data_IF_051986879405
#
_entry.id   IF_051986879405
#
_cell.length_a   1.000
_cell.length_b   1.000
_cell.length_c   1.000
_cell.angle_alpha   90.00
_cell.angle_beta   90.00
_cell.angle_gamma   90.00
#
_symmetry.space_group_name_H-M   'P 1'
#
loop_
_entity.id
_entity.type
_entity.pdbx_description
1 polymer ?
#
# COMPACT_ATOMS: atom_id res chain seq x y z
N UNK A 1 19.67 18.89 56.31
CA UNK A 1 18.44 18.78 55.70
C UNK A 1 19.17 18.15 54.41
N UNK A 2 18.46 17.09 54.25
CA UNK A 2 18.35 16.92 52.49
C UNK A 2 17.86 17.39 51.56
N UNK A 3 17.49 18.13 50.37
CA UNK A 3 16.93 18.37 49.26
C UNK A 3 17.23 17.35 48.48
N UNK A 4 16.28 16.50 48.00
CA UNK A 4 16.51 15.70 46.31
C UNK A 4 16.13 16.42 45.42
N UNK A 5 17.15 16.66 44.45
CA UNK A 5 16.58 16.90 43.23
C UNK A 5 16.45 15.82 42.43
N UNK A 6 15.13 15.66 42.26
CA UNK A 6 14.39 14.59 40.96
C UNK A 6 15.16 14.79 39.84
N UNK A 7 15.28 13.75 39.43
CA UNK A 7 16.28 13.79 38.18
C UNK A 7 14.70 14.32 36.69
N UNK A 8 15.14 15.25 35.91
CA UNK A 8 14.53 15.65 35.49
C UNK A 8 14.46 14.67 34.40
N UNK A 9 13.18 14.11 34.01
CA UNK A 9 12.91 13.11 32.53
C UNK A 9 12.71 13.76 31.46
N UNK A 10 13.86 13.80 30.94
CA UNK A 10 14.48 13.81 29.55
C UNK A 10 14.10 12.57 28.75
N UNK A 11 12.76 12.88 28.58
CA UNK A 11 11.88 11.64 27.57
C UNK A 11 13.14 12.20 25.76
N UNK A 12 13.19 11.28 25.37
CA UNK A 12 13.87 12.01 23.91
C UNK A 12 12.55 12.09 22.97
N UNK A 13 13.09 13.46 22.40
CA UNK A 13 12.81 13.99 21.61
C UNK A 13 13.07 13.62 19.67
N UNK A 14 12.74 13.51 19.23
CA UNK A 14 13.12 12.88 18.08
C UNK A 14 14.69 13.57 17.66
N UNK A 15 14.94 14.76 17.88
CA UNK A 15 15.95 15.82 18.00
C UNK A 15 17.13 15.27 18.86
N UNK A 16 17.02 13.84 19.40
CA UNK A 16 18.10 13.24 20.25
C UNK A 16 18.02 11.59 19.80
N UNK A 17 17.32 11.58 18.46
CA UNK A 17 17.57 9.77 18.15
C UNK A 17 18.01 9.71 16.25
N UNK A 18 18.55 8.71 16.23
CA UNK A 18 18.64 8.62 14.59
C UNK A 18 17.34 8.26 13.83
N UNK A 19 17.51 8.18 12.78
CA UNK A 19 16.06 8.07 11.82
C UNK A 19 15.69 6.66 12.07
N UNK A 20 17.13 5.53 12.26
CA UNK A 20 17.16 4.67 12.40
C UNK A 20 16.79 3.66 13.49
N UNK A 21 16.99 4.41 14.45
CA UNK A 21 17.14 4.25 15.91
C UNK A 21 14.93 4.40 16.14
N UNK A 22 14.81 5.68 15.91
CA UNK A 22 13.33 6.19 16.01
C UNK A 22 12.30 4.96 15.20
N UNK A 23 12.97 4.65 14.13
CA UNK A 23 11.96 3.79 13.46
C UNK A 23 11.89 2.44 14.26
N UNK A 24 13.12 2.17 14.36
CA UNK A 24 13.52 0.57 15.66
C UNK A 24 12.51 0.94 16.55
N UNK A 25 12.26 2.10 17.13
CA UNK A 25 11.40 1.72 18.82
C UNK A 25 9.81 2.09 18.43
N UNK A 26 9.76 2.63 17.21
CA UNK A 26 8.15 2.36 16.80
C UNK A 26 7.59 0.95 15.86
N UNK A 27 8.79 0.30 15.84
CA UNK A 27 8.40 -1.23 15.00
C UNK A 27 8.73 -1.94 17.22
N UNK A 28 9.31 -1.69 17.89
CA UNK A 28 9.15 -2.29 19.30
C UNK A 28 7.61 -1.86 20.28
N UNK A 29 7.04 -0.99 19.52
CA UNK A 29 6.17 -0.38 20.23
C UNK A 29 7.01 0.74 21.99
N UNK A 30 7.90 1.13 21.89
CA UNK A 30 8.85 2.07 22.72
C UNK A 30 8.74 2.87 22.55
N UNK A 31 7.62 3.78 21.36
CA UNK A 31 7.64 5.42 21.59
C UNK A 31 6.20 5.80 22.73
N UNK A 32 6.84 6.60 23.56
CA UNK A 32 5.45 7.13 24.39
C UNK A 32 3.93 7.20 23.86
N UNK A 33 2.37 6.23 24.13
CA UNK A 33 1.82 5.97 23.55
C UNK A 33 0.55 6.94 24.22
N UNK A 34 -0.53 6.99 24.03
CA UNK A 34 -1.50 7.75 24.98
C UNK A 34 -3.10 7.05 24.61
N UNK A 35 -3.60 7.37 25.22
CA UNK A 35 -5.01 7.21 25.27
C UNK A 35 -6.13 8.18 24.89
N UNK A 36 -6.54 8.57 23.90
CA UNK A 36 -7.70 9.62 23.48
C UNK A 36 -9.16 9.38 23.97
N UNK A 37 -9.25 8.17 24.57
CA UNK A 37 -10.61 7.62 24.81
C UNK A 37 -10.63 6.57 26.18
N UNK A 38 -11.55 7.04 26.66
CA UNK A 38 -12.16 6.01 27.91
C UNK A 38 -12.05 4.61 27.54
N UNK A 39 -11.51 4.22 28.42
CA UNK A 39 -11.36 2.36 28.13
C UNK A 39 -10.93 1.72 27.11
N UNK A 40 -9.61 2.76 26.22
CA UNK A 40 -9.25 1.93 25.51
C UNK A 40 -7.35 2.21 25.33
N UNK A 41 -7.01 1.06 24.72
CA UNK A 41 -5.56 0.70 24.90
C UNK A 41 -4.73 2.36 24.33
N UNK A 42 -3.83 2.65 25.10
CA UNK A 42 -2.72 3.63 24.84
C UNK A 42 -1.86 3.09 23.47
N UNK A 43 -2.25 3.41 22.65
CA UNK A 43 -1.79 2.75 21.24
C UNK A 43 -1.81 4.13 20.30
N UNK A 44 -1.96 5.38 20.69
CA UNK A 44 -1.03 6.72 20.03
C UNK A 44 -0.49 7.31 20.10
N UNK A 45 -0.09 7.49 19.22
CA UNK A 45 2.17 7.97 18.96
C UNK A 45 1.71 9.36 18.61
N UNK A 46 3.10 10.00 19.08
CA UNK A 46 3.25 11.63 18.03
C UNK A 46 4.18 11.28 17.34
N UNK A 47 3.79 11.33 15.86
CA UNK A 47 4.74 11.86 14.64
C UNK A 47 5.68 13.32 15.07
N UNK A 48 6.79 12.61 14.76
CA UNK A 48 7.66 14.06 14.91
C UNK A 48 7.29 14.97 13.53
N UNK A 49 7.52 16.27 14.11
CA UNK A 49 6.81 17.43 13.22
C UNK A 49 7.59 17.42 11.77
N UNK A 50 8.64 17.14 11.99
CA UNK A 50 9.88 16.95 10.71
C UNK A 50 9.36 16.19 9.51
N UNK A 51 8.29 15.24 9.93
CA UNK A 51 8.18 14.58 8.69
C UNK A 51 6.69 14.90 8.57
N UNK A 52 5.97 15.55 9.29
CA UNK A 52 4.35 15.93 9.07
C UNK A 52 4.42 17.24 8.22
N UNK A 53 3.02 16.75 7.36
CA UNK A 53 2.55 17.53 5.94
C UNK A 53 1.63 18.14 6.83
N UNK A 54 1.25 19.79 6.54
CA UNK A 54 -0.08 20.37 6.76
C UNK A 54 -1.29 19.55 6.14
N UNK A 55 -2.31 18.88 6.88
CA UNK A 55 -3.60 18.66 6.22
C UNK A 55 -3.95 19.40 5.66
N UNK A 56 -3.88 20.37 4.49
CA UNK A 56 -4.55 21.46 3.84
C UNK A 56 -5.90 20.80 3.59
N UNK A 57 -6.96 21.57 2.84
CA UNK A 57 -8.20 21.60 2.34
C UNK A 57 -8.28 20.08 1.74
N UNK A 58 -7.19 20.04 0.86
CA UNK A 58 -6.64 18.60 -0.23
C UNK A 58 -5.49 18.26 0.02
N UNK A 59 -6.00 17.62 1.30
CA UNK A 59 -4.97 16.72 1.83
C UNK A 59 -4.09 15.63 0.44
N UNK A 60 -4.90 14.76 -0.54
CA UNK A 60 -5.00 14.07 -1.43
C UNK A 60 -3.86 15.08 -2.51
N UNK A 61 -4.10 15.98 -2.96
CA UNK A 61 -2.87 16.77 -3.43
C UNK A 61 -1.61 17.21 -2.79
N UNK A 62 -1.90 17.46 -1.38
CA UNK A 62 -0.67 17.87 -0.86
C UNK A 62 0.18 16.20 -0.64
N UNK A 63 -0.83 15.33 -0.45
CA UNK A 63 0.68 14.65 -0.27
C UNK A 63 1.45 14.22 -1.32
N UNK A 64 0.59 14.03 -2.58
CA UNK A 64 0.61 14.07 -4.01
C UNK A 64 1.98 14.50 -4.19
N UNK A 65 1.85 16.49 -3.98
CA UNK A 65 2.69 17.03 -4.67
C UNK A 65 4.09 17.31 -4.17
N UNK A 66 3.70 16.60 -2.90
CA UNK A 66 5.12 16.36 -1.78
C UNK A 66 6.14 15.36 -2.40
N UNK A 67 5.22 14.24 -2.98
CA UNK A 67 6.38 12.88 -3.11
C UNK A 67 6.47 13.17 -4.45
N UNK A 68 5.47 13.09 -5.42
CA UNK A 68 5.87 13.52 -7.02
C UNK A 68 5.83 14.87 -7.34
N UNK A 69 7.00 15.55 -6.83
CA UNK A 69 7.39 17.20 -7.28
C UNK A 69 7.50 17.22 -8.09
N UNK A 70 7.12 18.09 -8.90
CA UNK A 70 7.80 18.43 -11.04
C UNK A 70 6.96 16.99 -11.57
N UNK A 71 5.64 16.79 -10.94
CA UNK A 71 5.14 15.36 -11.55
C UNK A 71 5.00 15.66 -13.26
N UNK A 72 4.61 17.12 -13.32
CA UNK A 72 4.28 17.58 -14.72
C UNK A 72 4.87 17.50 -16.27
N UNK A 73 6.72 17.72 -14.90
CA UNK A 73 7.94 17.34 -16.06
C UNK A 73 8.52 15.97 -16.12
N UNK A 74 8.33 15.45 -15.02
CA UNK A 74 8.51 14.26 -15.38
C UNK A 74 8.07 12.78 -15.07
N UNK A 75 6.51 12.94 -15.26
CA UNK A 75 5.94 11.72 -15.36
C UNK A 75 6.19 10.50 -16.73
N UNK A 76 6.87 11.16 -17.39
CA UNK A 76 7.13 9.87 -18.36
C UNK A 76 8.88 9.68 -18.25
N UNK A 77 9.67 10.12 -17.35
CA UNK A 77 10.42 9.16 -16.33
C UNK A 77 10.65 8.28 -15.68
N UNK A 78 11.11 6.92 -16.32
CA UNK A 78 10.72 5.61 -15.08
C UNK A 78 11.77 5.60 -14.44
N UNK A 79 13.05 6.24 -14.02
CA UNK A 79 13.55 6.07 -12.90
C UNK A 79 13.01 7.61 -12.32
N UNK A 80 12.04 8.52 -12.41
CA UNK A 80 11.62 9.50 -11.39
C UNK A 80 10.80 8.57 -11.00
N UNK A 81 9.57 7.25 -11.40
CA UNK A 81 8.58 7.42 -10.86
C UNK A 81 9.16 5.91 -9.57
N UNK A 82 10.24 4.97 -10.17
CA UNK A 82 10.68 3.94 -9.62
C UNK A 82 10.84 3.76 -7.91
N UNK A 83 11.08 4.79 -7.37
CA UNK A 83 11.68 4.66 -6.10
C UNK A 83 10.78 5.82 -4.90
N UNK A 84 9.73 6.14 -5.61
CA UNK A 84 8.52 6.68 -5.18
C UNK A 84 7.46 5.93 -5.09
N UNK A 85 6.58 6.26 -3.68
CA UNK A 85 5.20 5.64 -3.33
C UNK A 85 4.60 6.46 -2.51
N UNK A 86 3.27 6.40 -2.48
CA UNK A 86 2.00 6.92 -1.59
C UNK A 86 2.13 5.35 -0.89
N UNK A 87 2.00 4.99 0.50
CA UNK A 87 1.63 4.26 1.38
C UNK A 87 0.12 4.26 1.96
N UNK A 88 -0.54 3.77 2.17
CA UNK A 88 -2.24 3.63 2.94
C UNK A 88 -2.82 2.78 3.59
N UNK A 89 -3.25 2.55 4.53
CA UNK A 89 -3.53 1.46 5.28
C UNK A 89 -4.94 0.53 4.16
N UNK A 90 -6.03 0.83 3.41
CA UNK A 90 -6.74 0.54 2.49
C UNK A 90 -6.57 1.03 1.01
N UNK A 91 -7.35 0.11 0.16
CA UNK A 91 -7.51 -0.40 -0.84
C UNK A 91 -8.03 1.08 -1.80
N UNK A 92 -9.30 1.90 -0.77
CA UNK A 92 -10.16 2.65 -1.32
C UNK A 92 -9.36 4.34 -1.30
N UNK A 93 -8.17 4.64 -0.53
CA UNK A 93 -7.51 5.60 -0.90
C UNK A 93 -6.30 5.54 -1.60
N UNK A 94 -5.90 3.75 -1.99
CA UNK A 94 -4.83 3.26 -2.67
C UNK A 94 -5.67 4.01 -4.38
N UNK A 95 -7.33 3.37 -4.36
CA UNK A 95 -8.02 3.97 -6.19
C UNK A 95 -8.02 5.11 -6.11
N UNK A 96 -8.37 5.97 -4.98
CA UNK A 96 -8.66 7.59 -4.87
C UNK A 96 -7.13 8.03 -4.99
N UNK A 97 -5.86 8.11 -4.38
CA UNK A 97 -4.82 9.02 -4.95
C UNK A 97 -4.33 8.18 -6.90
N UNK A 98 -4.56 7.14 -6.51
CA UNK A 98 -4.20 6.99 -8.10
C UNK A 98 -4.73 7.00 -9.22
N UNK A 99 -6.32 7.64 -9.10
CA UNK A 99 -7.42 8.30 -9.79
C UNK A 99 -6.36 9.92 -9.72
N UNK A 100 -6.21 10.18 -8.55
CA UNK A 100 -5.71 11.44 -8.46
C UNK A 100 -4.96 11.80 -9.64
N UNK A 101 -3.49 10.73 -9.66
CA UNK A 101 -2.40 11.48 -10.14
C UNK A 101 -2.58 10.88 -11.74
N UNK A 102 -3.71 9.73 -12.33
CA UNK A 102 -3.88 8.94 -13.43
C UNK A 102 -4.56 10.80 -14.31
N UNK A 103 -5.72 11.50 -13.49
CA UNK A 103 -6.02 12.56 -13.99
C UNK A 103 -5.00 13.80 -14.50
N UNK A 104 -3.87 13.88 -13.75
CA UNK A 104 -2.76 14.64 -14.32
C UNK A 104 -1.78 14.68 -15.27
N UNK A 105 -1.85 13.24 -15.46
CA UNK A 105 -1.04 12.60 -16.62
C UNK A 105 -2.12 13.25 -17.90
N UNK A 106 -0.93 13.73 -19.06
CA UNK A 106 -1.67 14.20 -20.60
C UNK A 106 -1.68 13.12 -21.19
N UNK A 107 -2.83 12.79 -22.22
CA UNK A 107 -3.74 12.10 -22.99
C UNK A 107 -4.34 11.80 -22.77
N UNK A 108 -4.82 10.56 -23.56
CA UNK A 108 -6.18 9.71 -23.70
C UNK A 108 -6.60 8.72 -22.65
N UNK A 109 -7.63 8.69 -21.97
CA UNK A 109 -7.58 7.63 -21.33
C UNK A 109 -8.32 6.64 -21.83
N UNK A 110 -7.35 5.04 -21.98
CA UNK A 110 -8.25 4.20 -22.64
C UNK A 110 -8.49 3.10 -21.14
N UNK A 111 -10.07 3.06 -21.80
CA UNK A 111 -10.78 2.00 -21.08
C UNK A 111 -10.74 0.52 -20.93
N UNK A 112 -10.31 -0.39 -19.81
CA UNK A 112 -10.24 -1.67 -20.39
C UNK A 112 -10.87 -2.56 -19.20
N UNK A 113 -12.34 -2.80 -19.85
CA UNK A 113 -13.74 -3.52 -19.44
C UNK A 113 -13.10 -5.17 -19.88
N UNK A 114 -13.47 -6.03 -18.33
CA UNK A 114 -13.28 -7.46 -18.24
C UNK A 114 -14.45 -7.68 -18.67
N UNK A 115 -14.23 -9.47 -18.91
CA UNK A 115 -15.18 -10.34 -18.97
C UNK A 115 -15.71 -11.34 -18.18
N UNK A 116 -16.70 -11.24 -17.42
CA UNK A 116 -17.32 -12.25 -16.55
C UNK A 116 -17.91 -13.26 -17.34
N UNK A 117 -17.74 -14.34 -16.51
CA UNK A 117 -18.69 -15.61 -16.63
C UNK A 117 -18.12 -16.44 -15.11
N UNK A 118 -19.73 -16.84 -14.92
CA UNK A 118 -19.84 -17.80 -13.51
C UNK A 118 -19.12 -18.84 -14.79
N UNK A 119 -18.60 -19.37 -13.36
CA UNK A 119 -17.65 -21.42 -13.56
C UNK A 119 -19.17 -22.10 -13.76
N UNK A 120 -19.18 -22.59 -15.28
CA UNK A 120 -20.30 -24.04 -14.93
C UNK A 120 -19.99 -25.27 -14.59
N UNK A 121 -19.32 -25.51 -13.92
CA UNK A 121 -19.25 -26.77 -13.19
C UNK A 121 -20.28 -27.46 -12.51
N UNK A 122 -21.05 -26.50 -12.06
CA UNK A 122 -22.27 -26.53 -11.29
C UNK A 122 -23.36 -27.48 -11.97
N UNK A 123 -24.82 -28.08 -11.53
CA UNK A 123 -25.62 -28.44 -12.05
C UNK A 123 -26.64 -27.05 -12.30
N UNK A 124 -26.62 -26.31 -11.54
CA UNK A 124 -26.92 -24.97 -11.25
C UNK A 124 -26.70 -23.75 -11.98
N UNK A 125 -25.83 -23.88 -12.88
CA UNK A 125 -25.27 -22.63 -13.77
C UNK A 125 -26.00 -21.73 -14.23
N UNK A 126 -26.95 -22.27 -14.65
CA UNK A 126 -28.21 -21.60 -15.60
C UNK A 126 -29.09 -21.10 -14.42
N UNK A 127 -29.38 -21.09 -13.12
CA UNK A 127 -30.21 -20.76 -12.31
C UNK A 127 -29.26 -19.73 -11.55
N UNK A 128 -28.15 -19.74 -11.64
CA UNK A 128 -26.89 -18.67 -11.11
C UNK A 128 -26.88 -17.88 -11.96
N UNK A 129 -27.30 -17.72 -13.22
CA UNK A 129 -26.97 -16.73 -14.07
C UNK A 129 -27.69 -15.87 -14.53
N UNK A 130 -29.08 -16.60 -13.77
CA UNK A 130 -29.85 -15.98 -14.31
C UNK A 130 -30.42 -14.65 -12.64
N UNK A 131 -30.28 -15.35 -11.48
CA UNK A 131 -29.99 -14.92 -9.80
C UNK A 131 -28.75 -13.95 -10.06
N UNK A 132 -28.19 -14.06 -10.80
CA UNK A 132 -26.85 -13.21 -10.78
C UNK A 132 -26.19 -12.47 -11.97
N UNK A 133 -27.08 -11.36 -12.49
CA UNK A 133 -26.77 -10.69 -14.09
C UNK A 133 -25.14 -9.95 -13.84
N UNK A 134 -24.82 -9.84 -15.47
CA UNK A 134 -23.53 -9.59 -15.52
C UNK A 134 -23.41 -8.17 -14.93
N UNK A 135 -24.18 -7.51 -15.27
CA UNK A 135 -23.99 -6.19 -14.17
C UNK A 135 -23.91 -5.77 -13.14
N UNK A 136 -24.49 -6.95 -12.24
CA UNK A 136 -24.12 -7.14 -10.86
C UNK A 136 -22.74 -8.21 -10.88
N UNK A 137 -22.33 -9.02 -11.33
CA UNK A 137 -20.66 -9.35 -11.19
C UNK A 137 -20.10 -8.22 -11.15
N UNK A 138 -20.01 -7.74 -12.51
CA UNK A 138 -19.32 -6.69 -12.88
C UNK A 138 -19.07 -5.17 -11.43
N UNK A 139 -19.39 -5.08 -11.00
CA UNK A 139 -19.83 -4.61 -9.59
C UNK A 139 -18.73 -5.78 -8.25
N UNK A 140 -18.74 -6.65 -8.50
CA UNK A 140 -18.00 -7.08 -7.46
C UNK A 140 -16.66 -6.93 -8.12
N UNK A 141 -15.37 -6.60 -6.34
CA UNK A 141 -13.98 -6.56 -6.53
C UNK A 141 -13.98 -6.96 -5.60
N UNK A 142 -12.78 -7.77 -5.22
CA UNK A 142 -11.71 -8.50 -5.13
C UNK A 142 -10.40 -7.97 -4.47
N UNK A 143 -9.62 -8.44 -3.34
CA UNK A 143 -8.58 -7.91 -3.23
C UNK A 143 -7.78 -8.54 -3.42
N UNK A 144 -6.62 -8.49 -4.80
CA UNK A 144 -5.63 -8.46 -5.36
C UNK A 144 -5.73 -9.37 -6.45
N UNK A 145 -7.08 -9.23 -7.09
CA UNK A 145 -7.29 -8.93 -8.23
C UNK A 145 -7.96 -7.97 -9.30
N UNK A 146 -7.80 -8.08 -10.42
CA UNK A 146 -7.89 -6.62 -11.39
C UNK A 146 -9.39 -6.34 -11.09
N UNK A 147 -9.92 -4.86 -10.94
CA UNK A 147 -11.43 -4.60 -11.69
C UNK A 147 -11.68 -4.40 -12.52
N UNK A 148 -13.33 -4.27 -12.78
CA UNK A 148 -14.13 -4.92 -13.91
C UNK A 148 -13.88 -4.08 -15.03
N UNK A 149 -13.45 -2.44 -14.74
CA UNK A 149 -13.07 -1.44 -15.23
C UNK A 149 -11.36 -0.82 -14.89
N UNK A 150 -10.22 -0.96 -15.98
CA UNK A 150 -9.27 -0.59 -15.83
C UNK A 150 -9.00 0.25 -16.58
N UNK A 151 -9.06 2.33 -16.30
CA UNK A 151 -8.37 3.27 -16.43
C UNK A 151 -6.77 3.22 -16.76
N UNK A 152 -6.68 3.65 -17.81
CA UNK A 152 -5.06 3.79 -18.16
C UNK A 152 -4.94 4.83 -19.48
N UNK A 153 -3.62 5.34 -18.87
CA UNK A 153 -2.88 6.23 -19.57
C UNK A 153 -1.70 5.74 -19.73
N UNK A 154 -0.66 6.35 -21.34
CA UNK A 154 0.42 6.13 -21.18
C UNK A 154 1.51 6.93 -20.30
N UNK A 155 2.40 6.23 -19.99
CA UNK A 155 3.27 6.44 -18.93
C UNK A 155 2.96 6.32 -17.61
N UNK A 156 1.85 5.95 -17.65
CA UNK A 156 1.36 5.59 -16.00
C UNK A 156 2.28 4.63 -15.45
N UNK A 157 2.31 4.27 -14.60
CA UNK A 157 3.04 3.45 -13.77
C UNK A 157 1.88 2.41 -13.20
N UNK A 158 1.78 0.83 -13.79
CA UNK A 158 1.10 -0.32 -13.18
C UNK A 158 1.73 -0.85 -12.17
N UNK A 159 1.50 -1.70 -11.59
CA UNK A 159 2.16 -2.98 -10.87
C UNK A 159 1.46 -4.37 -11.35
N UNK A 160 1.90 -5.41 -11.34
CA UNK A 160 1.67 -6.78 -11.85
C UNK A 160 0.44 -7.44 -10.72
N UNK A 161 -0.28 -7.62 -10.54
CA UNK A 161 -1.15 -8.74 -9.59
C UNK A 161 -0.86 -10.30 -9.84
N UNK A 162 -0.64 -10.70 -10.38
CA UNK A 162 0.15 -12.10 -11.14
C UNK A 162 1.35 -12.07 -11.36
N UNK A 163 1.84 -13.41 -11.22
CA UNK A 163 2.61 -14.37 -11.36
C UNK A 163 2.71 -14.34 -13.19
N UNK A 164 3.18 -13.69 -14.19
CA UNK A 164 3.02 -13.94 -15.63
C UNK A 164 4.76 -15.10 -16.02
N UNK A 165 5.81 -14.41 -15.85
CA UNK A 165 6.45 -15.32 -16.24
C UNK A 165 8.01 -14.34 -14.87
N UNK A 166 7.93 -14.94 -13.94
CA UNK A 166 9.00 -14.41 -12.69
C UNK A 166 10.13 -14.34 -13.33
N UNK A 167 10.86 -15.41 -14.33
CA UNK A 167 12.26 -15.82 -14.63
C UNK A 167 12.76 -14.31 -15.69
N UNK A 168 11.70 -14.14 -16.08
CA UNK A 168 11.78 -12.55 -16.91
C UNK A 168 11.93 -11.33 -16.57
N UNK A 169 11.33 -11.23 -14.99
CA UNK A 169 10.59 -10.25 -14.35
C UNK A 169 9.73 -10.07 -14.30
N UNK A 170 8.31 -10.68 -15.10
CA UNK A 170 6.96 -10.33 -14.95
C UNK A 170 6.22 -11.34 -13.40
N UNK A 171 6.68 -10.75 -12.50
CA UNK A 171 5.89 -11.46 -10.84
C UNK A 171 5.16 -10.51 -10.84
N UNK A 172 4.40 -10.99 -9.55
CA UNK A 172 3.39 -10.15 -8.79
C UNK A 172 4.19 -8.92 -7.84
N UNK A 173 3.78 -7.65 -7.92
CA UNK A 173 4.30 -6.44 -7.30
C UNK A 173 5.48 -5.75 -8.36
N UNK A 174 5.64 -6.17 -9.75
CA UNK A 174 6.52 -5.59 -10.65
C UNK A 174 5.84 -4.50 -11.35
N UNK A 175 7.08 -3.29 -11.27
CA UNK A 175 6.37 -1.83 -11.45
C UNK A 175 6.87 -1.96 -12.84
N UNK A 176 5.58 -1.55 -13.72
CA UNK A 176 5.98 -1.42 -15.34
C UNK A 176 5.35 -0.18 -15.85
N UNK A 177 6.12 0.94 -16.21
CA UNK A 177 5.54 1.87 -16.84
C UNK A 177 4.43 1.92 -18.11
N UNK A 178 3.65 2.07 -18.65
CA UNK A 178 3.14 1.83 -19.76
C UNK A 178 3.89 2.96 -20.95
N UNK A 179 3.58 2.24 -21.81
CA UNK A 179 4.70 2.60 -23.07
C UNK A 179 3.56 2.71 -24.47
N UNK A 180 2.52 1.51 -24.00
CA UNK A 180 1.30 1.70 -25.17
C UNK A 180 0.24 0.53 -24.79
N UNK A 181 -1.05 1.49 -25.29
CA UNK A 181 -2.08 0.93 -24.90
C UNK A 181 -2.84 0.58 -26.27
N UNK A 182 -2.86 -0.81 -26.76
CA UNK A 182 -3.72 -1.54 -27.41
C UNK A 182 -4.90 -2.24 -27.16
N UNK A 183 -6.12 -2.61 -27.61
CA UNK A 183 -7.12 -3.24 -27.38
C UNK A 183 -6.89 -4.71 -27.07
N UNK A 184 -6.02 -5.53 -26.90
CA UNK A 184 -5.62 -6.84 -26.28
C UNK A 184 -4.09 -7.15 -25.17
N UNK A 185 -3.73 -6.08 -25.67
CA UNK A 185 -2.17 -5.71 -24.82
C UNK A 185 -1.68 -4.94 -24.48
N UNK A 186 -1.25 -4.91 -23.10
CA UNK A 186 -0.62 -3.58 -22.83
C UNK A 186 0.83 -3.40 -22.92
N UNK A 187 1.58 -2.74 -23.73
CA UNK A 187 3.22 -2.68 -23.70
C UNK A 187 3.49 -2.23 -22.35
N UNK A 188 5.00 -2.11 -21.86
CA UNK A 188 5.45 -1.59 -21.22
C UNK A 188 6.58 -1.92 -20.78
N UNK A 189 7.67 -0.91 -19.92
CA UNK A 189 9.17 -0.90 -19.49
C UNK A 189 8.97 -1.45 -18.10
N UNK A 190 9.46 -2.25 -17.59
CA UNK A 190 9.94 -2.53 -16.28
C UNK A 190 10.80 -1.77 -16.01
N UNK A 191 10.38 -1.06 -14.78
CA UNK A 191 10.90 0.23 -14.42
C UNK A 191 12.37 -0.16 -13.61
N UNK A 192 12.36 -1.15 -11.98
CA UNK A 192 13.43 -1.43 -11.47
C UNK A 192 13.56 -3.16 -11.36
N UNK A 193 14.44 -3.48 -10.72
CA UNK A 193 15.50 -4.55 -10.08
C UNK A 193 16.26 -5.29 -11.61
N UNK A 194 16.96 -5.87 -11.54
CA UNK A 194 17.11 -6.76 -12.51
C UNK A 194 16.69 -6.60 -14.00
N UNK A 195 15.55 -6.69 -14.21
CA UNK A 195 15.20 -6.46 -15.27
C UNK A 195 14.72 -5.04 -16.00
N UNK A 196 15.03 -3.79 -15.21
CA UNK A 196 15.25 -2.64 -15.40
C UNK A 196 15.36 -2.12 -16.76
N UNK A 197 14.19 -1.33 -17.42
CA UNK A 197 14.53 -1.06 -19.02
C UNK A 197 14.14 -1.86 -19.94
N UNK A 198 13.79 -3.23 -19.34
CA UNK A 198 13.22 -4.63 -20.35
C UNK A 198 11.67 -4.04 -20.94
N UNK A 199 11.57 -4.13 -22.67
CA UNK A 199 10.23 -3.74 -23.01
C UNK A 199 9.35 -5.08 -22.68
N UNK A 200 8.01 -5.00 -22.21
CA UNK A 200 7.61 -6.69 -21.69
C UNK A 200 5.86 -6.11 -22.67
N UNK A 201 5.23 -7.37 -23.00
CA UNK A 201 3.79 -7.16 -23.30
C UNK A 201 2.96 -7.75 -22.52
N UNK A 202 1.62 -7.42 -21.74
CA UNK A 202 1.09 -7.86 -20.86
C UNK A 202 -0.06 -7.97 -21.61
N UNK A 203 -0.50 -9.23 -21.57
CA UNK A 203 -2.03 -9.64 -22.06
C UNK A 203 -3.09 -10.05 -21.04
N UNK A 204 -4.26 -9.75 -21.28
CA UNK A 204 -5.53 -10.30 -20.61
C UNK A 204 -5.25 -11.96 -20.18
N UNK A 205 -5.37 -12.30 -18.57
CA UNK A 205 -5.26 -13.30 -18.17
C UNK A 205 -6.89 -13.93 -17.51
N UNK A 206 -6.92 -15.15 -17.40
CA UNK A 206 -8.28 -15.43 -16.66
C UNK A 206 -8.52 -15.62 -15.35
N UNK A 207 -8.56 -14.89 -14.60
CA UNK A 207 -8.70 -15.42 -13.20
C UNK A 207 -9.66 -15.83 -12.73
N UNK A 208 -9.56 -17.37 -11.88
CA UNK A 208 -10.84 -17.98 -10.91
C UNK A 208 -10.80 -17.21 -9.80
N UNK A 209 -11.87 -16.59 -9.73
CA UNK A 209 -12.33 -16.25 -8.03
C UNK A 209 -13.26 -16.68 -7.01
N UNK A 210 -12.61 -18.10 -6.02
CA UNK A 210 -13.31 -18.52 -5.22
C UNK A 210 -13.48 -17.60 -3.78
N UNK A 211 -14.91 -17.40 -3.84
CA UNK A 211 -15.05 -16.42 -2.44
C UNK A 211 -16.20 -17.31 -1.43
N UNK A 212 -16.04 -17.58 -0.35
CA UNK A 212 -16.95 -18.38 0.20
C UNK A 212 -18.50 -17.29 0.47
N UNK A 213 -18.49 -15.95 0.22
CA UNK A 213 -19.37 -15.19 0.40
C UNK A 213 -20.49 -15.73 -0.73
N UNK A 214 -19.92 -16.07 -1.76
CA UNK A 214 -20.73 -16.55 -3.17
C UNK A 214 -21.06 -17.66 -3.37
N UNK A 215 -22.45 -18.08 -3.86
CA UNK A 215 -22.55 -19.46 -4.13
C UNK A 215 -21.95 -20.08 -5.38
N UNK A 216 -21.10 -18.88 -6.48
CA UNK A 216 -20.64 -19.49 -7.54
C UNK A 216 -18.96 -19.02 -7.58
N UNK A 217 -18.30 -19.74 -8.09
CA UNK A 217 -16.72 -19.33 -8.45
C UNK A 217 -16.81 -18.23 -9.65
N UNK A 218 -16.29 -16.88 -9.72
CA UNK A 218 -16.03 -15.75 -10.86
C UNK A 218 -14.65 -15.93 -11.85
N UNK A 219 -15.06 -16.10 -12.68
CA UNK A 219 -14.40 -16.20 -13.43
C UNK A 219 -14.33 -14.63 -14.55
N UNK A 220 -12.76 -14.16 -14.28
CA UNK A 220 -12.63 -12.99 -14.47
C UNK A 220 -11.81 -12.69 -15.56
N UNK A 221 -11.79 -11.96 -17.08
CA UNK A 221 -10.94 -12.21 -17.83
C UNK A 221 -10.10 -10.73 -17.94
N UNK A 222 -9.27 -10.36 -17.50
CA UNK A 222 -8.74 -9.18 -17.49
C UNK A 222 -7.57 -8.68 -17.60
N UNK A 223 -7.10 -7.84 -17.94
CA UNK A 223 -5.08 -7.15 -17.27
C UNK A 223 -4.95 -7.46 -16.38
N UNK A 224 -3.97 -8.48 -15.46
CA UNK A 224 -3.41 -8.49 -14.28
C UNK A 224 -2.65 -6.96 -13.46
N UNK A 225 -3.00 -6.00 -14.05
CA UNK A 225 -2.31 -5.13 -13.62
C UNK A 225 -2.83 -3.94 -12.82
N UNK A 226 -2.57 -2.83 -11.88
CA UNK A 226 -3.53 -1.96 -11.11
C UNK A 226 -2.49 -0.71 -11.36
N UNK A 227 -2.88 0.59 -11.36
CA UNK A 227 -2.31 1.90 -11.36
C UNK A 227 -1.35 1.82 -9.82
N UNK A 228 -0.05 2.39 -10.07
CA UNK A 228 0.76 2.38 -9.06
C UNK A 228 1.52 3.86 -8.66
N UNK A 229 1.06 4.66 -8.60
CA UNK A 229 1.17 5.73 -7.84
C UNK A 229 1.08 5.79 -6.41
N UNK A 230 0.36 4.97 -5.40
CA UNK A 230 -0.03 4.07 -4.49
C UNK A 230 -0.15 2.80 -4.16
N UNK A 231 -0.16 2.74 -3.38
CA UNK A 231 -0.37 1.16 -2.82
C UNK A 231 -0.62 0.85 -1.37
N UNK A 232 -0.99 -0.38 -0.98
CA UNK A 232 -1.60 -0.49 0.16
C UNK A 232 -0.15 -0.61 1.38
N UNK A 233 0.06 -0.50 2.19
CA UNK A 233 1.13 -0.58 3.50
C UNK A 233 1.57 -1.76 3.12
N UNK A 234 0.56 -2.74 3.22
CA UNK A 234 0.67 -4.06 2.80
C UNK A 234 1.83 -4.77 2.01
N UNK A 235 1.18 -4.00 0.33
CA UNK A 235 1.66 -4.34 -0.87
C UNK A 235 3.14 -3.91 -0.51
N UNK A 236 3.23 -2.64 0.11
CA UNK A 236 4.64 -2.05 -0.08
C UNK A 236 5.78 -3.25 0.14
N UNK A 237 5.45 -3.97 1.85
CA UNK A 237 6.61 -4.70 2.58
C UNK A 237 7.52 -5.43 1.58
N UNK A 238 8.63 -5.66 2.01
CA UNK A 238 9.61 -6.03 0.78
C UNK A 238 10.23 -4.79 -0.17
N UNK A 239 9.35 -4.07 -0.26
CA UNK A 239 10.23 -2.79 -1.47
C UNK A 239 11.14 -2.30 -0.66
N UNK A 240 12.00 -1.45 -1.06
CA UNK A 240 12.85 -0.39 -0.39
C UNK A 240 12.33 1.26 -1.53
N UNK A 241 12.09 2.27 -1.16
CA UNK A 241 11.80 3.82 -1.86
C UNK A 241 13.26 4.66 -1.63
N UNK A 242 12.80 5.37 -2.17
CA UNK A 242 13.90 6.64 -1.91
C UNK A 242 12.88 7.94 -1.45
N UNK A 243 11.51 7.84 -1.38
CA UNK A 243 10.78 8.86 -0.86
C UNK A 243 9.58 8.01 -0.80
N UNK A 244 8.40 8.32 0.27
CA UNK A 244 7.50 7.66 0.73
C UNK A 244 6.65 8.51 1.45
N UNK A 245 5.00 8.50 1.40
CA UNK A 245 4.46 9.25 1.67
C UNK A 245 3.58 8.49 2.48
N UNK A 246 3.40 8.30 3.79
CA UNK A 246 2.33 7.92 4.32
C UNK A 246 1.29 8.67 4.51
N UNK A 247 -0.16 8.27 3.79
CA UNK A 247 -1.21 9.02 3.89
C UNK A 247 -2.00 7.87 5.18
N UNK A 248 -2.52 8.57 5.86
CA UNK A 248 -3.39 8.02 6.79
C UNK A 248 -4.68 8.69 7.32
N UNK A 249 -5.43 8.69 6.37
CA UNK A 249 -6.75 9.69 6.80
C UNK A 249 -7.60 8.97 7.91
N UNK A 250 -7.19 7.45 8.03
CA UNK A 250 -7.61 6.73 9.10
C UNK A 250 -6.62 6.13 9.88
N UNK A 251 -6.05 5.86 11.06
CA UNK A 251 -5.44 5.30 11.42
C UNK A 251 -5.12 4.20 11.20
N UNK A 252 -3.52 3.30 10.85
CA UNK A 252 -3.61 1.98 11.09
C UNK A 252 -4.06 1.15 12.02
N UNK A 253 -4.37 -0.04 11.27
CA UNK A 253 -5.16 -1.16 11.97
C UNK A 253 -5.01 -2.84 12.58
N UNK A 254 -3.53 -2.79 12.04
CA UNK A 254 -2.86 -4.34 11.78
C UNK A 254 -1.39 -4.07 12.57
N UNK A 255 -1.31 -4.87 13.33
CA UNK A 255 0.54 -5.20 13.86
C UNK A 255 1.65 -4.75 13.11
N UNK A 256 2.21 -3.46 13.22
CA UNK A 256 3.56 -3.53 12.55
C UNK A 256 3.12 -2.84 11.26
N UNK A 257 2.24 -2.51 11.22
CA UNK A 257 1.40 -1.92 9.85
C UNK A 257 2.44 -0.64 9.59
N UNK A 258 2.44 0.13 11.08
CA UNK A 258 2.96 1.29 10.79
C UNK A 258 4.45 1.70 10.67
N UNK A 259 5.02 0.53 11.44
CA UNK A 259 6.64 0.21 11.12
C UNK A 259 6.84 -0.21 9.63
N UNK A 260 6.19 -0.99 8.82
CA UNK A 260 5.96 -1.63 7.93
C UNK A 260 6.16 -0.06 6.86
N UNK A 261 5.48 0.99 6.98
CA UNK A 261 5.49 2.20 6.22
C UNK A 261 6.56 3.20 6.36
N UNK A 262 7.06 3.04 7.45
CA UNK A 262 8.21 3.71 7.74
C UNK A 262 9.53 3.32 7.49
N UNK A 263 9.60 1.78 7.64
CA UNK A 263 11.05 1.25 7.14
C UNK A 263 10.96 0.66 5.85
N UNK A 264 10.06 1.47 4.81
CA UNK A 264 10.22 1.73 3.10
C UNK A 264 11.57 2.29 2.87
N UNK A 265 11.34 3.48 3.57
CA UNK A 265 12.71 4.39 3.27
C UNK A 265 13.89 4.29 4.31
N UNK A 266 15.41 4.69 3.65
CA UNK A 266 16.27 4.57 4.43
C UNK A 266 17.49 6.12 5.04
N UNK A 267 16.42 6.74 4.57
CA UNK A 267 16.18 8.58 4.98
C UNK A 267 15.40 9.04 5.95
N UNK A 268 15.74 9.76 6.64
CA UNK A 268 14.28 10.92 7.12
C UNK A 268 13.68 11.81 6.13
N UNK A 269 14.55 12.40 5.21
CA UNK A 269 14.09 13.42 4.36
C UNK A 269 13.15 12.51 3.24
N UNK A 270 13.62 11.52 2.92
CA UNK A 270 12.57 10.03 2.61
C UNK A 270 11.23 10.06 2.59
N UNK A 271 11.00 10.61 4.23
CA UNK A 271 9.78 10.08 4.86
C UNK A 271 8.61 11.48 5.11
N UNK A 272 7.72 11.19 4.42
CA UNK A 272 6.46 12.23 4.80
C UNK A 272 5.18 11.59 5.58
N UNK A 273 4.19 12.14 5.91
CA UNK A 273 3.25 11.69 7.10
C UNK A 273 2.19 12.94 6.35
N UNK A 274 1.45 12.70 5.82
CA UNK A 274 -0.03 13.26 5.99
C UNK A 274 -1.54 12.42 6.94
N UNK A 275 -1.35 13.16 7.60
CA UNK A 275 -2.30 12.53 9.09
C UNK A 275 -3.42 13.17 8.97
N UNK A 276 -5.16 12.72 9.14
CA UNK A 276 -6.06 13.08 8.90
C UNK A 276 -6.87 12.58 10.45
N UNK A 277 -7.09 13.49 11.34
CA UNK A 277 -7.64 12.93 12.68
C UNK A 277 -9.14 13.40 13.12
N UNK A 278 -10.32 12.37 13.08
CA UNK A 278 -10.83 12.75 13.93
C UNK A 278 -10.77 14.13 15.08
N UNK A 279 -11.57 15.17 15.43
CA UNK A 279 -11.81 16.26 15.61
C UNK A 279 -11.19 16.18 17.22
N UNK A 280 -11.40 15.34 18.41
CA UNK A 280 -11.31 14.94 19.09
C UNK A 280 -9.83 14.28 19.18
N UNK A 281 -8.57 14.16 18.25
CA UNK A 281 -7.35 13.76 18.59
C UNK A 281 -6.71 14.63 17.44
N UNK A 282 -5.18 15.25 18.38
CA UNK A 282 -4.95 16.19 18.13
C UNK A 282 -4.06 15.71 16.86
N UNK A 283 -3.27 16.79 16.07
CA UNK A 283 -3.02 16.78 14.85
C UNK A 283 -1.20 16.02 14.90
N UNK A 284 -0.50 15.19 14.02
CA UNK A 284 0.44 14.81 14.60
C UNK A 284 -0.02 13.36 15.03
N UNK A 285 -1.11 13.01 15.49
CA UNK A 285 -0.66 11.40 16.21
C UNK A 285 -1.10 10.29 15.04
N UNK A 286 -1.20 9.00 15.52
CA UNK A 286 -1.78 8.14 14.23
C UNK A 286 -1.11 6.42 15.60
N UNK A 287 -1.87 6.13 15.23
CA UNK A 287 -2.29 4.39 16.29
C UNK A 287 -0.88 3.69 16.14
N UNK A 288 0.19 3.26 17.03
CA UNK A 288 0.96 2.49 16.68
C UNK A 288 0.81 0.84 17.52
N UNK A 289 0.16 -0.20 16.50
CA UNK A 289 -0.33 -1.84 16.87
C UNK A 289 0.83 -2.43 16.93
N UNK A 290 1.19 -2.43 17.93
CA UNK A 290 2.05 -3.68 17.91
C UNK A 290 2.02 -4.80 19.59
N UNK A 291 2.16 -6.01 19.01
CA UNK A 291 1.70 -6.91 20.28
C UNK A 291 2.94 -7.54 20.79
N UNK A 292 3.12 -7.98 21.72
CA UNK A 292 4.16 -8.03 22.50
C UNK A 292 4.58 -9.80 22.84
N UNK A 293 3.22 -10.25 22.92
CA UNK A 293 2.96 -12.23 22.60
C UNK A 293 3.63 -12.41 21.94
N UNK A 294 3.47 -12.16 20.50
CA UNK A 294 4.25 -12.49 19.23
C UNK A 294 5.73 -12.93 19.67
N UNK A 295 6.64 -11.89 20.60
CA UNK A 295 7.74 -12.35 20.95
C UNK A 295 8.18 -13.28 21.78
N UNK A 296 7.38 -13.19 22.86
CA UNK A 296 7.53 -14.09 24.38
C UNK A 296 7.66 -14.96 23.83
N UNK A 297 6.16 -15.70 22.84
CA UNK A 297 6.56 -17.01 22.53
C UNK A 297 7.46 -18.06 21.80
N UNK A 298 9.12 -16.84 21.37
CA UNK A 298 9.95 -17.81 21.07
C UNK A 298 11.29 -17.85 21.77
N UNK A 299 10.64 -17.85 23.23
CA UNK A 299 11.92 -17.72 24.33
C UNK A 299 12.93 -16.86 24.17
N UNK A 300 12.95 -16.07 25.54
CA UNK A 300 14.38 -15.12 25.76
C UNK A 300 15.50 -15.47 25.51
N UNK A 301 15.91 -14.68 24.11
CA UNK A 301 17.10 -14.08 24.12
C UNK A 301 17.09 -12.97 23.49
N UNK A 302 17.76 -11.92 23.72
CA UNK A 302 17.42 -10.86 22.88
C UNK A 302 18.55 -10.87 21.72
N UNK A 303 17.70 -10.94 20.79
CA UNK A 303 18.59 -10.89 19.23
C UNK A 303 18.08 -9.76 18.80
N UNK A 304 19.09 -9.15 18.63
CA UNK A 304 19.17 -7.81 17.21
C UNK A 304 18.66 -8.45 16.42
N UNK A 305 17.53 -8.08 15.52
CA UNK A 305 17.48 -8.50 14.03
C UNK A 305 17.61 -7.39 13.37
N UNK A 306 18.61 -7.82 12.57
CA UNK A 306 19.47 -7.03 11.37
C UNK A 306 17.76 -6.38 10.17
N UNK A 307 18.39 -5.27 9.59
CA UNK A 307 17.05 -4.55 8.36
C UNK A 307 16.69 -5.97 7.73
N UNK A 308 17.04 -7.06 7.36
CA UNK A 308 16.61 -7.56 6.30
C UNK A 308 15.85 -8.76 6.71
N UNK A 309 15.67 -9.22 7.65
CA UNK A 309 15.34 -10.49 8.25
C UNK A 309 13.95 -10.60 8.56
N UNK A 310 12.63 -10.16 8.14
CA UNK A 310 11.37 -10.14 8.28
C UNK A 310 11.09 -10.78 6.98
N UNK A 311 11.37 -12.03 6.93
CA UNK A 311 10.63 -13.15 6.03
C UNK A 311 9.31 -13.78 7.08
N UNK A 312 8.38 -13.04 6.69
CA UNK A 312 6.84 -13.75 7.51
C UNK A 312 6.64 -15.19 6.33
N UNK A 313 6.66 -16.07 6.61
CA UNK A 313 6.09 -17.68 6.57
C UNK A 313 5.12 -17.33 5.11
N UNK A 314 5.17 -17.67 4.29
CA UNK A 314 4.17 -17.93 3.13
C UNK A 314 3.49 -18.80 3.37
N UNK A 315 3.05 -18.51 4.54
CA UNK A 315 1.22 -19.70 4.35
C UNK A 315 0.35 -19.26 4.05
N UNK A 316 -0.04 -20.05 3.10
CA UNK A 316 -1.70 -20.16 2.62
C UNK A 316 -2.58 -20.08 3.74
N UNK A 317 -3.47 -19.31 3.85
CA UNK A 317 -4.79 -18.91 4.45
C UNK A 317 -5.02 -16.85 4.30
N UNK A 318 -5.83 -16.54 3.24
CA UNK A 318 -6.08 -15.40 3.28
C UNK A 318 -8.09 -15.53 3.09
N UNK A 319 -7.96 -16.36 4.19
CA UNK A 319 -9.68 -16.41 3.94
C UNK A 319 -9.70 -15.83 5.79
N UNK A 320 -9.61 -15.10 5.99
CA UNK A 320 -10.71 -14.22 7.46
C UNK A 320 -9.54 -12.87 6.99
N UNK A 321 -10.31 -11.40 7.49
CA UNK A 321 -10.45 -10.04 7.68
C UNK A 321 -11.11 -9.29 6.43
N UNK A 322 -11.83 -9.52 6.00
CA UNK A 322 -12.67 -8.39 5.19
C UNK A 322 -13.39 -7.30 6.00
N UNK A 323 -12.88 -6.36 6.12
CA UNK A 323 -13.11 -4.70 6.28
C UNK A 323 -12.55 -3.92 5.56
#
# INVERSE_FOLDING_TARGET
MRITSSPINQQPTFACMTFADWTLSVGNGQIPATSFSVNQPADWISIPSCFLLDPSSQPTATICDEIYSDFSANYHHAAYLIDKAIVTPTNKNVTKINKHMMNRVRGRVHSYFSAEKIHSDSKDSARLEVEYPTEFLNTLAFSGFPDHEIELKVFSPVMLLRNLNPEIGLGNGTRIMVTYLITYVIKGLIMGGAYAGKVVAIPRIVVNIDNQKWPFMLKRRQFPVRLCYAMTINKSQGQTLTRVGVFLPKPVFSHGQLYVAISRVRSAEGLKFLIQNEDHIPLGYTRNIVYSETFDSLGGASLCIPPTAIRFASGNDLSTFSV
#
